data_IF_899015239988
#
_entry.id   IF_899015239988
#
_cell.length_a   1.000
_cell.length_b   1.000
_cell.length_c   1.000
_cell.angle_alpha   90.00
_cell.angle_beta   90.00
_cell.angle_gamma   90.00
#
_symmetry.space_group_name_H-M   'P 1'
#
loop_
_entity.id
_entity.type
_entity.pdbx_description
1 polymer ?
#
# COMPACT_ATOMS: atom_id res chain seq x y z
N UNK A 1 17.39 -6.74 7.87
CA UNK A 1 16.59 -6.66 6.88
C UNK A 1 15.36 -5.80 7.78
N UNK A 2 14.87 -4.87 6.87
CA UNK A 2 13.48 -3.76 7.65
C UNK A 2 12.63 -4.86 6.74
N UNK A 3 11.49 -5.61 7.22
CA UNK A 3 10.42 -6.30 6.82
C UNK A 3 9.21 -5.07 6.32
N UNK A 4 9.63 -4.00 7.15
CA UNK A 4 8.23 -3.24 6.92
C UNK A 4 8.27 -2.37 5.62
N UNK A 5 9.98 -2.09 5.73
CA UNK A 5 9.55 -1.34 3.62
C UNK A 5 9.21 -2.47 2.87
N UNK A 6 9.61 -3.58 3.03
CA UNK A 6 9.32 -4.50 1.97
C UNK A 6 7.49 -4.58 1.94
N UNK A 7 7.00 -4.89 2.80
CA UNK A 7 5.88 -4.89 3.21
C UNK A 7 5.39 -3.64 2.34
N UNK A 8 5.30 -2.31 3.08
CA UNK A 8 5.23 -0.98 2.17
C UNK A 8 5.38 -0.81 0.17
N UNK A 9 6.16 -1.56 0.25
CA UNK A 9 6.55 -1.22 -1.26
C UNK A 9 5.36 -2.24 -2.00
N UNK A 10 5.33 -3.49 -1.30
CA UNK A 10 4.32 -4.73 -1.58
C UNK A 10 2.73 -3.58 -1.49
N UNK A 11 2.45 -3.01 -0.53
CA UNK A 11 0.96 -2.53 -0.61
C UNK A 11 0.82 -1.13 -1.53
N UNK A 12 1.92 -0.47 -1.46
CA UNK A 12 2.10 0.38 -2.58
C UNK A 12 2.20 0.08 -3.76
N UNK A 13 2.36 -1.17 -4.26
CA UNK A 13 2.75 -1.93 -5.66
C UNK A 13 0.79 -2.14 -5.83
N UNK A 14 0.31 -2.57 -4.88
CA UNK A 14 -1.07 -3.75 -4.66
C UNK A 14 -1.72 -2.16 -4.96
N UNK A 15 -1.86 -0.82 -4.41
CA UNK A 15 -2.49 -0.07 -4.45
C UNK A 15 -2.33 0.68 -5.63
N UNK A 16 -1.44 0.48 -6.68
CA UNK A 16 -1.20 1.12 -7.53
C UNK A 16 -1.88 0.60 -8.76
N UNK A 17 -1.83 -1.16 -8.58
CA UNK A 17 -2.90 -1.76 -9.46
C UNK A 17 -4.34 -1.72 -9.23
N UNK A 18 -4.83 -1.70 -8.08
CA UNK A 18 -6.10 -1.09 -7.58
C UNK A 18 -6.55 0.01 -8.15
N UNK A 19 -5.07 1.36 -8.33
CA UNK A 19 -6.02 2.56 -8.94
C UNK A 19 -6.16 2.44 -10.41
N UNK A 20 -5.18 1.33 -10.82
CA UNK A 20 -5.16 1.39 -12.63
C UNK A 20 -6.84 0.45 -13.08
N UNK A 21 -6.85 -0.20 -12.12
CA UNK A 21 -7.93 -0.75 -12.35
C UNK A 21 -9.48 -0.15 -11.53
N UNK A 22 -9.14 1.06 -11.52
CA UNK A 22 -10.23 1.81 -11.16
C UNK A 22 -11.09 1.85 -9.99
N UNK A 23 -10.48 0.97 -9.25
CA UNK A 23 -10.61 0.70 -7.96
C UNK A 23 -10.14 1.33 -6.87
N UNK A 24 -10.64 2.69 -6.82
CA UNK A 24 -10.35 3.48 -5.85
C UNK A 24 -10.27 3.20 -4.52
N UNK A 25 -11.50 3.33 -4.11
CA UNK A 25 -11.40 3.14 -3.00
C UNK A 25 -10.70 1.66 -2.12
N UNK A 26 -10.42 0.83 -2.96
CA UNK A 26 -8.94 -0.35 -2.73
C UNK A 26 -7.58 0.40 -2.76
N UNK A 27 -7.54 0.91 -3.30
CA UNK A 27 -6.37 1.56 -3.61
C UNK A 27 -5.54 2.28 -2.41
N UNK A 28 -6.72 3.52 -1.76
CA UNK A 28 -6.85 4.53 -0.62
C UNK A 28 -6.27 3.56 0.42
N UNK A 29 -7.10 1.88 0.24
CA UNK A 29 -7.31 1.50 1.83
C UNK A 29 -5.76 0.80 1.34
N UNK A 30 -5.04 0.27 0.43
CA UNK A 30 -3.67 -0.52 0.69
C UNK A 30 -2.80 0.73 1.22
N UNK A 31 -3.13 2.27 0.19
CA UNK A 31 -2.06 3.13 0.75
C UNK A 31 -2.23 3.45 2.29
N UNK A 32 -3.35 3.41 2.78
CA UNK A 32 -3.18 3.66 4.29
C UNK A 32 -2.51 2.89 5.22
N UNK A 33 -2.73 1.36 4.55
CA UNK A 33 -1.99 0.25 5.23
C UNK A 33 -0.56 0.02 4.97
N UNK A 34 0.14 1.21 4.13
CA UNK A 34 1.42 1.64 3.70
C UNK A 34 1.97 2.69 4.69
N UNK A 35 0.84 3.22 5.49
CA UNK A 35 1.35 4.53 5.83
C UNK A 35 1.05 4.21 7.05
N UNK A 36 0.65 3.43 7.66
CA UNK A 36 0.24 2.78 9.08
C UNK A 36 1.54 2.33 9.66
N UNK A 37 2.25 1.52 8.58
CA UNK A 37 3.63 0.75 8.81
C UNK A 37 4.50 1.60 9.18
N UNK A 38 4.79 3.02 8.98
CA UNK A 38 5.57 3.54 9.17
C UNK A 38 5.23 4.36 10.22
N UNK A 39 4.13 4.77 10.90
CA UNK A 39 3.66 4.96 12.00
C UNK A 39 4.09 4.50 13.24
N UNK A 40 3.60 2.81 12.52
CA UNK A 40 3.58 1.92 14.06
C UNK A 40 5.00 1.49 14.66
#
# INVERSE_FOLDING_TARGET
LDDKIAEAQMLKDKGMAAHNAGDHAKSEELMNKALDLFKS
#
